data_IF_371980219963
#
_entry.id   IF_371980219963
#
_cell.length_a   1.000
_cell.length_b   1.000
_cell.length_c   1.000
_cell.angle_alpha   90.00
_cell.angle_beta   90.00
_cell.angle_gamma   90.00
#
_symmetry.space_group_name_H-M   'P 1'
#
loop_
_entity.id
_entity.type
_entity.pdbx_description
1 polymer ?
#
# COMPACT_ATOMS: atom_id res chain seq x y z
N UNK A 1 -0.93 -17.17 -3.57
CA UNK A 1 -2.43 -16.35 -3.01
C UNK A 1 -2.36 -14.73 -2.45
N UNK A 2 -3.16 -13.84 -2.53
CA UNK A 2 -2.65 -11.86 -1.81
C UNK A 2 -3.52 -12.14 -0.71
N UNK A 3 -3.15 -11.24 0.25
CA UNK A 3 -3.59 -11.04 1.00
C UNK A 3 -3.54 -9.76 1.58
N UNK A 4 -4.64 -8.96 1.70
CA UNK A 4 -4.64 -7.22 2.08
C UNK A 4 -5.18 -7.22 3.34
N UNK A 5 -5.08 -5.83 3.87
CA UNK A 5 -5.89 -5.56 5.06
C UNK A 5 -6.20 -3.73 4.81
N UNK A 6 -7.62 -3.14 4.64
CA UNK A 6 -7.76 -2.23 4.80
C UNK A 6 -7.80 -1.41 6.26
N UNK A 7 -7.14 -0.55 6.14
CA UNK A 7 -6.55 0.60 7.19
C UNK A 7 -7.23 2.03 7.08
N UNK A 8 -7.79 2.26 7.61
CA UNK A 8 -8.42 3.87 8.20
C UNK A 8 -7.37 4.58 8.91
N UNK A 9 -6.68 5.19 7.99
CA UNK A 9 -5.36 6.21 8.46
C UNK A 9 -5.81 7.23 9.57
N UNK A 10 -7.26 7.51 9.61
CA UNK A 10 -7.44 8.82 10.96
C UNK A 10 -7.89 7.90 11.90
N UNK A 11 -7.84 6.54 12.13
CA UNK A 11 -7.88 5.61 13.42
C UNK A 11 -6.73 4.79 13.65
N UNK A 12 -5.68 5.36 12.83
CA UNK A 12 -4.49 4.67 12.87
C UNK A 12 -3.05 5.40 12.81
N UNK A 13 -2.85 7.10 13.23
CA UNK A 13 -1.86 7.72 12.83
C UNK A 13 -0.69 7.35 12.90
N UNK A 14 -0.27 6.85 13.75
CA UNK A 14 0.85 6.16 13.72
C UNK A 14 1.16 5.06 12.77
N UNK A 15 0.62 4.51 12.37
CA UNK A 15 1.07 3.49 11.54
C UNK A 15 0.84 4.09 10.13
N UNK A 16 0.16 4.94 9.89
CA UNK A 16 0.14 6.34 8.52
C UNK A 16 1.38 6.95 8.76
N UNK A 17 1.45 7.36 9.83
CA UNK A 17 2.88 8.15 9.69
C UNK A 17 4.35 7.18 9.95
N UNK A 18 4.13 6.20 10.45
CA UNK A 18 5.45 4.93 10.00
C UNK A 18 5.54 4.88 8.34
N UNK A 19 4.64 4.16 7.55
CA UNK A 19 4.67 4.75 6.32
C UNK A 19 4.34 5.61 5.46
N UNK A 20 4.59 6.65 5.95
CA UNK A 20 4.36 8.45 5.26
C UNK A 20 3.29 8.77 4.64
N UNK A 21 2.44 7.67 4.91
CA UNK A 21 0.83 8.31 4.36
C UNK A 21 0.25 9.95 4.57
N UNK A 22 0.57 10.52 3.05
CA UNK A 22 0.32 11.74 2.59
C UNK A 22 -0.94 12.21 2.00
N UNK A 23 -1.82 11.31 1.76
CA UNK A 23 -2.90 10.91 1.06
C UNK A 23 -3.55 9.76 0.91
N UNK A 24 -4.63 9.78 0.38
CA UNK A 24 -5.31 8.61 0.23
C UNK A 24 -6.26 7.76 -0.68
N UNK A 25 -6.05 7.06 -1.36
CA UNK A 25 -5.70 5.90 -1.38
C UNK A 25 -4.06 5.72 -1.14
N UNK A 26 -3.78 4.87 -0.13
CA UNK A 26 -2.07 4.41 -0.11
C UNK A 26 -2.19 2.55 -0.19
N UNK A 27 -1.62 2.27 -0.98
CA UNK A 27 -1.46 0.59 -0.74
C UNK A 27 0.12 0.52 -0.59
N UNK A 28 0.47 -0.10 0.86
CA UNK A 28 1.98 -0.78 1.16
C UNK A 28 2.00 -1.86 0.80
N UNK A 29 2.96 -2.37 0.09
CA UNK A 29 3.53 -3.50 -0.47
C UNK A 29 4.32 -4.49 0.59
N UNK A 30 4.34 -5.69 1.20
CA UNK A 30 4.96 -6.17 1.84
C UNK A 30 6.09 -5.36 2.99
N UNK A 31 5.61 -4.39 4.03
CA UNK A 31 5.67 -3.71 4.81
C UNK A 31 7.00 -2.67 4.15
N UNK A 32 6.72 -1.91 2.78
CA UNK A 32 7.55 -1.40 2.69
C UNK A 32 8.26 -1.90 1.55
N UNK A 33 8.35 -3.00 1.11
CA UNK A 33 8.85 -3.96 -0.21
C UNK A 33 8.10 -2.81 -1.97
N UNK A 34 7.34 -2.28 -1.70
CA UNK A 34 6.69 -1.38 -2.53
C UNK A 34 5.38 -0.32 -1.89
N UNK A 35 5.36 0.13 -2.97
CA UNK A 35 4.08 1.30 -2.77
C UNK A 35 3.30 1.80 -3.95
N UNK A 36 1.89 2.24 -3.90
CA UNK A 36 1.74 2.79 -5.17
C UNK A 36 0.61 3.93 -4.22
N UNK A 37 1.09 4.65 -4.78
CA UNK A 37 -0.53 6.11 -4.46
C UNK A 37 -1.51 6.14 -5.85
N UNK A 38 -2.81 6.38 -4.65
CA UNK A 38 -4.24 6.38 -5.52
C UNK A 38 -4.67 5.15 -6.09
N UNK A 39 -5.35 5.48 -6.76
CA UNK A 39 -6.48 4.32 -7.32
C UNK A 39 -5.76 3.75 -8.93
N UNK A 40 -5.43 3.28 -9.07
CA UNK A 40 -4.72 3.04 -10.02
C UNK A 40 -5.38 1.52 -10.71
N UNK A 41 -5.06 1.28 -12.09
CA UNK A 41 -5.36 0.47 -12.82
C UNK A 41 -4.64 -1.25 -12.00
N UNK A 42 -6.09 -2.47 -12.02
CA UNK A 42 -5.46 -4.05 -11.47
C UNK A 42 -4.06 -4.19 -12.04
N UNK A 43 -4.12 -3.99 -13.43
CA UNK A 43 -3.04 -4.66 -14.15
C UNK A 43 -1.57 -3.86 -13.30
N UNK A 44 -1.75 -2.60 -13.26
CA UNK A 44 -0.42 -1.61 -12.25
C UNK A 44 -0.38 -2.05 -10.84
N UNK A 45 -1.37 -2.36 -10.29
CA UNK A 45 -1.26 -2.92 -8.92
C UNK A 45 -0.52 -4.40 -8.69
N UNK A 46 -0.95 -5.10 -9.29
CA UNK A 46 -0.44 -6.49 -10.08
C UNK A 46 1.26 -6.27 -10.02
N UNK A 47 1.59 -5.44 -11.17
CA UNK A 47 2.70 -5.48 -11.53
C UNK A 47 3.88 -4.91 -10.63
N UNK A 48 3.82 -3.58 -9.73
CA UNK A 48 4.14 -3.50 -8.16
C UNK A 48 4.43 -4.70 -7.33
N UNK A 49 2.89 -5.46 -7.11
CA UNK A 49 3.13 -6.29 -5.97
C UNK A 49 4.58 -7.43 -6.66
N UNK A 50 4.59 -7.97 -7.66
CA UNK A 50 5.34 -9.10 -8.20
C UNK A 50 6.66 -8.41 -7.83
N UNK A 51 7.29 -6.60 -8.25
CA UNK A 51 8.29 -6.44 -8.24
C UNK A 51 8.69 -6.63 -6.59
N UNK A 52 7.78 -6.44 -6.20
CA UNK A 52 8.06 -6.43 -4.07
C UNK A 52 8.09 -7.90 -3.59
N UNK A 53 8.37 -8.89 -4.86
CA UNK A 53 8.93 -10.33 -4.15
C UNK A 53 9.72 -10.74 -4.77
N UNK A 54 10.35 -9.62 -5.62
CA UNK A 54 12.32 -10.17 -6.11
C UNK A 54 13.14 -9.22 -5.30
#
# INVERSE_FOLDING_TARGET
MIRAEGVEATEFPDLADQFNVRGVPQTVINSGGGMVMGAVPEPNLIAEIKRALN
#
